data_IF_877544804722
#
_entry.id   IF_877544804722
#
_cell.length_a   1.000
_cell.length_b   1.000
_cell.length_c   1.000
_cell.angle_alpha   90.00
_cell.angle_beta   90.00
_cell.angle_gamma   90.00
#
_symmetry.space_group_name_H-M   'P 1'
#
loop_
_entity.id
_entity.type
_entity.pdbx_description
1 polymer ?
#
# COMPACT_ATOMS: atom_id res chain seq x y z
N UNK A 1 20.45 5.53 6.80
CA UNK A 1 21.27 5.34 5.66
C UNK A 1 22.18 6.91 5.67
N UNK A 2 21.88 8.08 6.07
CA UNK A 2 22.60 9.24 5.51
C UNK A 2 24.31 9.07 6.55
N UNK A 3 23.75 8.39 7.25
CA UNK A 3 24.55 8.46 8.47
C UNK A 3 25.74 7.60 8.46
N UNK A 4 25.22 6.45 7.80
CA UNK A 4 25.79 5.34 7.31
C UNK A 4 26.71 5.50 5.58
N UNK A 5 26.43 6.34 5.03
CA UNK A 5 26.41 6.90 3.79
C UNK A 5 28.18 8.02 4.16
N UNK A 6 27.79 8.57 5.43
CA UNK A 6 28.94 9.55 6.35
C UNK A 6 30.15 9.25 6.65
N UNK A 7 29.65 7.83 7.31
CA UNK A 7 30.84 7.20 8.24
C UNK A 7 31.72 5.95 7.51
N UNK A 8 31.25 5.94 5.83
CA UNK A 8 31.98 4.69 5.04
C UNK A 8 32.24 5.52 3.82
N UNK A 9 32.28 6.82 3.67
CA UNK A 9 32.55 7.80 2.36
C UNK A 9 31.84 7.11 1.04
N UNK A 10 30.67 6.73 1.11
CA UNK A 10 29.89 5.96 -0.01
C UNK A 10 28.87 6.51 -0.15
N UNK A 11 28.77 6.95 -1.69
CA UNK A 11 27.44 8.04 -2.25
C UNK A 11 26.73 6.73 -3.03
N UNK A 12 25.82 6.37 -1.83
CA UNK A 12 24.24 4.90 -2.09
C UNK A 12 23.08 6.24 -2.70
N UNK A 13 22.83 5.52 -3.68
CA UNK A 13 21.73 6.27 -4.44
C UNK A 13 20.21 6.66 -3.40
N UNK A 14 19.61 7.61 -3.47
CA UNK A 14 18.29 7.75 -2.62
C UNK A 14 17.31 7.84 -3.43
N UNK A 15 16.36 7.35 -2.86
CA UNK A 15 14.80 7.71 -3.45
C UNK A 15 14.26 9.04 -3.00
N UNK A 16 13.33 9.34 -4.08
CA UNK A 16 12.54 10.36 -3.88
C UNK A 16 11.55 9.95 -2.96
N UNK A 17 11.61 11.08 -2.18
CA UNK A 17 10.29 10.98 -1.15
C UNK A 17 9.01 12.04 -1.15
N UNK A 18 7.94 11.42 -1.23
CA UNK A 18 6.98 12.72 -0.54
C UNK A 18 6.62 12.09 0.88
N UNK A 19 6.36 13.40 1.32
CA UNK A 19 5.59 12.99 2.72
C UNK A 19 3.98 14.01 2.92
N UNK A 20 2.78 12.72 2.91
CA UNK A 20 1.98 13.11 3.24
C UNK A 20 1.28 13.32 4.71
N UNK A 21 0.72 14.80 5.02
CA UNK A 21 0.25 14.84 6.33
C UNK A 21 -1.18 14.84 6.16
N UNK A 22 -1.92 14.44 7.51
CA UNK A 22 -3.45 14.39 7.68
C UNK A 22 -3.67 15.65 7.53
N UNK A 23 -5.42 15.97 7.11
CA UNK A 23 -5.73 17.77 6.76
C UNK A 23 -6.32 17.65 8.14
N UNK A 24 -5.64 19.07 8.45
CA UNK A 24 -6.16 19.71 9.64
C UNK A 24 -7.66 20.24 9.29
N UNK A 25 -8.29 19.87 8.38
CA UNK A 25 -10.17 19.91 8.36
C UNK A 25 -10.61 19.51 9.51
N UNK A 26 -11.41 19.89 10.43
CA UNK A 26 -12.48 19.46 10.80
C UNK A 26 -13.86 18.33 10.53
N UNK A 27 -13.87 18.91 9.26
CA UNK A 27 -15.34 18.34 8.44
C UNK A 27 -14.56 16.51 7.65
N UNK A 28 -15.07 15.50 8.63
CA UNK A 28 -14.16 14.65 7.83
C UNK A 28 -14.42 14.61 6.41
N UNK A 29 -15.18 14.77 5.46
CA UNK A 29 -15.77 14.62 4.26
C UNK A 29 -14.76 15.59 3.40
N UNK A 30 -14.16 16.73 3.93
CA UNK A 30 -13.80 17.65 3.17
C UNK A 30 -12.03 17.42 3.64
N UNK A 31 -11.63 16.80 4.73
CA UNK A 31 -10.61 16.24 5.30
C UNK A 31 -10.09 14.86 4.46
N UNK A 32 -10.95 13.88 3.93
CA UNK A 32 -10.75 12.60 3.33
C UNK A 32 -10.88 12.69 1.65
N UNK A 33 -11.40 14.39 1.22
CA UNK A 33 -11.15 14.87 0.00
C UNK A 33 -9.86 15.34 -0.46
N UNK A 34 -9.45 16.44 0.38
CA UNK A 34 -8.27 17.12 0.40
C UNK A 34 -7.09 15.54 0.15
N UNK A 35 -7.37 15.09 1.06
CA UNK A 35 -6.56 14.04 1.75
C UNK A 35 -6.38 12.91 -0.05
N UNK A 36 -7.55 12.75 -0.53
CA UNK A 36 -7.32 12.04 -1.68
C UNK A 36 -6.55 12.66 -2.86
N UNK A 37 -7.05 14.17 -3.03
CA UNK A 37 -6.22 14.83 -3.94
C UNK A 37 -4.53 15.10 -3.84
N UNK A 38 -4.53 15.16 -2.34
CA UNK A 38 -3.06 15.14 -2.02
C UNK A 38 -2.43 13.77 -2.84
N UNK A 39 -2.70 12.64 -2.49
CA UNK A 39 -2.55 11.47 -2.62
C UNK A 39 -2.36 11.37 -4.23
N UNK A 40 -3.33 11.67 -4.67
CA UNK A 40 -2.89 11.18 -6.03
C UNK A 40 -2.25 12.18 -6.88
N UNK A 41 -1.99 13.79 -6.66
CA UNK A 41 -0.75 14.34 -6.86
C UNK A 41 0.59 13.74 -6.22
N UNK A 42 0.75 13.60 -5.77
CA UNK A 42 2.19 12.43 -4.90
C UNK A 42 2.06 11.23 -6.10
N UNK A 43 1.26 10.66 -5.95
CA UNK A 43 1.45 9.29 -7.27
C UNK A 43 1.45 10.04 -8.90
N UNK A 44 1.38 11.24 -8.96
CA UNK A 44 1.40 11.66 -10.49
C UNK A 44 2.81 12.11 -10.19
N UNK A 45 2.97 12.51 -9.16
CA UNK A 45 4.43 13.31 -9.43
C UNK A 45 5.91 11.61 -9.38
N UNK A 46 5.17 10.72 -8.99
CA UNK A 46 6.05 9.88 -8.87
C UNK A 46 5.92 9.01 -10.02
N UNK A 47 4.98 9.00 -10.91
CA UNK A 47 4.69 8.60 -12.14
C UNK A 47 5.83 8.20 -12.97
N UNK A 48 6.72 8.95 -13.01
CA UNK A 48 8.41 8.50 -13.60
C UNK A 48 8.95 7.69 -13.10
N UNK A 49 8.77 6.66 -11.96
CA UNK A 49 9.52 5.97 -11.32
C UNK A 49 9.47 4.61 -11.65
N UNK A 50 9.96 3.69 -11.86
CA UNK A 50 9.45 2.16 -11.89
C UNK A 50 9.14 1.41 -10.45
N UNK A 51 9.01 1.95 -9.44
CA UNK A 51 8.84 1.53 -8.13
C UNK A 51 8.68 2.49 -7.51
N UNK A 52 7.38 2.46 -6.94
CA UNK A 52 6.51 3.29 -5.60
C UNK A 52 6.33 2.66 -4.34
N UNK A 53 6.86 3.17 -3.99
CA UNK A 53 6.86 2.40 -1.72
C UNK A 53 6.05 3.26 -0.99
N UNK A 54 4.95 2.86 -0.96
CA UNK A 54 4.22 3.73 0.23
C UNK A 54 3.98 2.85 1.73
N UNK A 55 4.53 3.89 2.54
CA UNK A 55 4.69 3.28 3.76
C UNK A 55 3.55 4.11 4.82
N UNK A 56 2.85 3.04 5.07
CA UNK A 56 1.30 3.24 6.16
C UNK A 56 1.49 3.28 7.33
N UNK A 57 0.87 4.12 7.62
CA UNK A 57 1.17 4.25 9.16
C UNK A 57 0.10 2.59 10.04
N UNK A 58 0.22 1.93 11.17
CA UNK A 58 -0.35 1.06 11.23
C UNK A 58 -2.28 1.24 11.83
N UNK A 59 -2.14 2.44 11.14
CA UNK A 59 -3.96 2.82 11.74
C UNK A 59 -5.05 3.16 10.74
N UNK A 60 -5.86 3.09 11.11
CA UNK A 60 -7.20 2.81 10.04
C UNK A 60 -7.31 4.58 9.27
N UNK A 61 -6.49 4.77 8.68
CA UNK A 61 -6.82 5.97 7.88
C UNK A 61 -7.40 6.54 6.54
N UNK A 62 -7.53 7.24 6.45
CA UNK A 62 -8.01 7.72 4.97
C UNK A 62 -7.00 7.27 4.08
N UNK A 63 -5.67 7.71 4.17
CA UNK A 63 -4.40 7.28 3.63
C UNK A 63 -4.06 5.81 3.06
N UNK A 64 -3.94 5.21 4.58
CA UNK A 64 -3.90 3.49 4.60
C UNK A 64 -5.07 2.86 3.47
N UNK A 65 -6.43 4.05 3.05
CA UNK A 65 -7.07 3.38 2.21
C UNK A 65 -6.92 3.29 0.90
N UNK A 66 -6.25 4.58 0.74
CA UNK A 66 -6.12 4.99 -0.39
C UNK A 66 -4.84 3.95 -1.18
N UNK A 67 -3.79 4.01 -0.58
CA UNK A 67 -3.00 3.25 -0.31
C UNK A 67 -3.30 1.73 -1.07
N UNK A 68 -3.91 0.84 -0.19
CA UNK A 68 -4.41 -0.11 -0.28
C UNK A 68 -5.45 -0.59 -1.51
N UNK A 69 -5.86 0.58 -1.86
CA UNK A 69 -6.57 0.54 -2.84
C UNK A 69 -5.83 0.84 -4.19
N UNK A 70 -4.63 1.26 -4.03
CA UNK A 70 -3.93 1.87 -5.56
C UNK A 70 -2.86 0.93 -5.45
N UNK A 71 -1.91 0.09 -4.34
CA UNK A 71 -0.97 -0.55 -4.76
C UNK A 71 -1.32 -1.68 -5.31
N UNK A 72 -0.19 -1.91 -6.18
CA UNK A 72 -0.22 -3.80 -6.79
C UNK A 72 0.03 -5.37 -6.01
N UNK A 73 0.76 -4.54 -5.05
CA UNK A 73 1.24 -5.76 -4.35
C UNK A 73 1.14 -4.86 -2.70
N UNK A 74 0.66 -5.81 -1.99
CA UNK A 74 0.41 -5.24 -0.65
C UNK A 74 2.07 -6.10 0.11
N UNK A 75 2.58 -5.74 1.27
CA UNK A 75 3.48 -6.46 1.96
C UNK A 75 3.30 -6.21 3.63
N UNK A 76 2.83 -7.18 4.03
CA UNK A 76 2.61 -7.39 5.33
C UNK A 76 3.67 -7.18 6.24
N UNK A 77 4.06 -6.74 6.81
CA UNK A 77 5.74 -7.54 8.00
C UNK A 77 4.85 -8.66 8.81
N UNK A 78 5.47 -9.34 9.54
CA UNK A 78 4.46 -10.11 10.68
C UNK A 78 6.03 -10.46 11.37
N UNK A 79 5.64 -10.57 12.66
CA UNK A 79 6.60 -11.31 13.56
C UNK A 79 5.63 -12.90 14.00
N UNK A 80 6.16 -13.81 14.71
CA UNK A 80 5.49 -15.08 14.78
C UNK A 80 5.04 -14.72 16.24
N UNK A 81 4.40 -13.75 16.66
CA UNK A 81 3.28 -13.68 17.91
C UNK A 81 2.11 -13.47 17.44
N UNK A 82 1.50 -13.68 18.51
CA UNK A 82 -0.45 -14.32 18.66
C UNK A 82 -0.80 -12.80 18.10
N UNK A 83 -0.19 -11.60 18.61
CA UNK A 83 -0.72 -10.48 18.57
C UNK A 83 -0.57 -9.64 17.01
N UNK A 84 0.07 -10.41 16.03
CA UNK A 84 0.21 -9.81 14.61
C UNK A 84 -0.75 -10.83 14.04
N UNK A 85 -0.68 -12.34 14.45
CA UNK A 85 -2.22 -13.13 14.18
C UNK A 85 -3.36 -12.63 13.88
N UNK A 86 -3.72 -11.62 15.05
CA UNK A 86 -4.36 -11.29 15.62
C UNK A 86 -5.43 -9.86 14.10
N UNK A 87 -4.05 -9.71 13.99
CA UNK A 87 -4.58 -8.65 12.30
C UNK A 87 -5.01 -9.26 11.16
N UNK A 88 -4.90 -10.59 11.09
CA UNK A 88 -5.25 -11.14 10.19
C UNK A 88 -6.80 -11.83 10.05
N UNK A 89 -7.14 -12.80 11.73
CA UNK A 89 -8.06 -12.97 12.10
C UNK A 89 -8.28 -13.22 12.98
N UNK A 90 -9.98 -12.82 13.12
CA UNK A 90 -10.78 -12.73 14.48
C UNK A 90 -10.34 -14.45 15.31
N UNK A 91 -9.90 -14.53 16.91
CA UNK A 91 -9.52 -15.59 17.36
C UNK A 91 -10.66 -15.76 18.10
N UNK A 92 -11.31 -16.80 18.53
CA UNK A 92 -12.27 -17.41 19.76
C UNK A 92 -10.97 -17.47 21.14
N UNK A 93 -11.43 -16.26 21.89
CA UNK A 93 -10.44 -16.77 23.39
C UNK A 93 -10.07 -17.90 24.41
N UNK A 94 -11.42 -18.92 23.74
CA UNK A 94 -11.44 -20.00 24.47
C UNK A 94 -10.76 -21.43 23.89
N UNK A 95 -11.06 -21.31 22.52
CA UNK A 95 -10.61 -22.21 22.18
C UNK A 95 -10.17 -21.97 20.40
N UNK A 96 -9.27 -20.38 20.93
CA UNK A 96 -8.15 -20.49 19.87
C UNK A 96 -8.66 -20.15 17.53
N UNK A 97 -10.12 -21.10 17.97
CA UNK A 97 -10.74 -21.44 16.28
C UNK A 97 -10.56 -19.86 15.62
N UNK A 98 -10.66 -19.52 14.90
CA UNK A 98 -10.35 -18.93 13.67
C UNK A 98 -12.35 -18.69 13.29
N UNK A 99 -12.77 -17.27 14.04
CA UNK A 99 -14.41 -16.50 14.13
C UNK A 99 -14.60 -16.19 12.50
N UNK A 100 -13.38 -15.54 11.76
CA UNK A 100 -13.99 -14.41 10.68
C UNK A 100 -12.49 -13.77 10.56
N UNK A 101 -12.50 -12.65 9.38
CA UNK A 101 -11.44 -11.99 9.51
C UNK A 101 -11.57 -10.57 10.28
N UNK A 102 -9.98 -10.06 10.57
CA UNK A 102 -9.94 -8.93 11.02
C UNK A 102 -10.34 -8.07 10.76
N UNK A 103 -10.43 -6.88 11.48
CA UNK A 103 -10.88 -5.25 10.84
C UNK A 103 -9.98 -4.92 9.88
N UNK A 104 -8.78 -5.23 10.00
CA UNK A 104 -7.39 -5.14 9.02
C UNK A 104 -8.02 -6.04 7.32
N UNK A 105 -7.91 -7.31 7.76
CA UNK A 105 -8.20 -8.23 6.96
C UNK A 105 -9.52 -8.12 5.74
N UNK A 106 -10.05 -7.17 6.56
CA UNK A 106 -11.70 -6.91 6.07
C UNK A 106 -11.51 -5.34 5.05
N UNK A 107 -10.63 -4.38 5.57
CA UNK A 107 -10.15 -3.52 5.05
C UNK A 107 -9.09 -3.55 3.47
N UNK A 108 -8.55 -4.50 3.80
CA UNK A 108 -7.80 -5.06 2.79
C UNK A 108 -8.52 -5.79 1.84
N UNK A 109 -9.58 -6.13 2.36
CA UNK A 109 -10.04 -7.10 1.21
C UNK A 109 -11.02 -5.95 0.51
N UNK A 110 -11.79 -5.21 1.37
CA UNK A 110 -12.77 -3.76 0.34
C UNK A 110 -11.79 -3.35 -0.43
N UNK A 111 -10.69 -3.02 -0.45
CA UNK A 111 -9.85 -2.31 -0.92
C UNK A 111 -9.42 -2.53 -2.15
N UNK A 112 -9.27 -3.86 -2.25
CA UNK A 112 -8.85 -5.07 -3.31
C UNK A 112 -10.13 -5.03 -4.29
N UNK A 113 -10.69 -5.41 -3.51
CA UNK A 113 -12.09 -5.84 -4.53
C UNK A 113 -12.75 -3.75 -5.49
N UNK A 114 -12.52 -3.16 -4.78
CA UNK A 114 -12.44 -1.38 -5.24
C UNK A 114 -11.76 -1.27 -6.40
N UNK A 115 -10.59 -1.93 -6.36
CA UNK A 115 -9.49 -1.89 -7.76
C UNK A 115 -9.27 -2.49 -8.66
N UNK A 116 -10.20 -3.98 -8.30
CA UNK A 116 -10.61 -4.57 -9.20
C UNK A 116 -11.79 -4.30 -10.26
N UNK A 117 -12.95 -3.53 -9.31
CA UNK A 117 -13.98 -3.25 -10.31
C UNK A 117 -13.29 -1.80 -10.97
N UNK A 118 -12.72 -0.72 -10.16
CA UNK A 118 -12.13 0.30 -11.16
C UNK A 118 -11.21 -0.24 -12.34
N UNK A 119 -10.47 -1.67 -12.39
CA UNK A 119 -9.83 -2.03 -13.58
C UNK A 119 -10.77 -2.48 -14.81
N UNK A 120 -11.56 -3.36 -13.92
CA UNK A 120 -13.28 -4.03 -14.92
C UNK A 120 -13.80 -2.87 -16.19
N UNK A 121 -14.16 -1.83 -15.20
CA UNK A 121 -14.62 -0.55 -15.33
C UNK A 121 -14.30 0.26 -16.58
N UNK A 122 -12.78 -0.43 -16.54
CA UNK A 122 -12.04 0.62 -18.15
C UNK A 122 -12.08 2.19 -17.72
N UNK A 123 -12.03 2.63 -16.50
CA UNK A 123 -11.87 4.05 -16.61
C UNK A 123 -11.02 4.27 -15.08
N UNK A 124 -9.54 4.18 -15.79
CA UNK A 124 -8.21 4.71 -14.91
C UNK A 124 -7.94 5.56 -16.14
N UNK A 125 -7.31 6.97 -16.12
CA UNK A 125 -6.60 7.72 -16.78
C UNK A 125 -5.12 7.64 -15.72
N UNK A 126 -4.19 6.75 -16.56
CA UNK A 126 -2.74 7.50 -15.78
C UNK A 126 -1.82 6.62 -15.12
N UNK A 127 -2.22 5.32 -15.22
CA UNK A 127 -1.16 4.36 -14.47
C UNK A 127 -0.63 3.00 -16.10
N UNK A 128 0.84 3.71 -16.14
CA UNK A 128 1.19 2.48 -17.46
C UNK A 128 1.28 0.98 -17.11
N UNK A 129 0.42 0.31 -17.52
CA UNK A 129 1.00 -0.74 -17.81
C UNK A 129 2.03 -1.65 -17.80
N UNK A 130 2.76 -1.64 -16.67
CA UNK A 130 4.28 -2.23 -16.46
C UNK A 130 3.92 -3.71 -16.99
N UNK A 131 3.75 -4.05 -18.22
CA UNK A 131 3.42 -5.46 -18.83
C UNK A 131 4.28 -6.52 -18.00
N UNK A 132 3.07 -7.77 -17.91
CA UNK A 132 3.58 -8.77 -17.77
C UNK A 132 4.64 -9.35 -18.84
N UNK A 133 6.00 -9.38 -18.50
CA UNK A 133 6.91 -10.35 -19.22
C UNK A 133 6.66 -11.66 -19.24
N UNK A 134 6.04 -12.25 -20.17
CA UNK A 134 5.83 -13.63 -20.62
C UNK A 134 7.32 -13.98 -20.98
N UNK A 135 7.39 -14.36 -19.71
CA UNK A 135 8.38 -15.65 -19.94
C UNK A 135 8.54 -16.94 -21.06
N UNK A 136 9.63 -16.80 -22.34
CA UNK A 136 9.32 -17.25 -23.34
C UNK A 136 9.89 -19.20 -22.80
N UNK A 137 9.20 -20.32 -22.92
CA UNK A 137 10.23 -21.47 -22.46
C UNK A 137 11.27 -21.72 -23.14
N UNK A 138 12.45 -21.69 -22.40
CA UNK A 138 13.27 -22.24 -23.31
C UNK A 138 13.69 -23.69 -23.85
N UNK A 139 14.17 -24.14 -25.16
CA UNK A 139 14.06 -24.97 -25.40
C UNK A 139 15.10 -26.27 -24.88
N UNK A 140 15.33 -27.19 -24.66
CA UNK A 140 16.00 -27.97 -24.02
C UNK A 140 16.63 -28.72 -24.98
N UNK A 141 17.93 -28.46 -25.96
CA UNK A 141 18.73 -29.50 -26.34
C UNK A 141 19.71 -30.02 -24.80
#
# INVERSE_FOLDING_TARGET
RQDYMRRHDVSLPMPRRVALEASPVDSRAEAEAEEQARFQAALAELASCDFVVIDCPGSYSSYSRLAHASADTLVTPMNDSLVDFDMLARLDPATGAIRGPSVYAEMVWKARQARCAARTCGSQPGVPNVGGGTAAPGARK
#
